data_IF_005403443800
#
_entry.id   IF_005403443800
#
_cell.length_a   1.000
_cell.length_b   1.000
_cell.length_c   1.000
_cell.angle_alpha   90.00
_cell.angle_beta   90.00
_cell.angle_gamma   90.00
#
_symmetry.space_group_name_H-M   'P 1'
#
loop_
_entity.id
_entity.type
_entity.pdbx_description
1 polymer ?
#
# COMPACT_ATOMS: atom_id res chain seq x y z
N UNK A 1 24.32 6.80 -3.71
CA UNK A 1 22.53 6.27 -3.95
C UNK A 1 22.57 6.39 -2.07
N UNK A 2 22.57 5.63 -1.56
CA UNK A 2 22.24 5.09 0.08
C UNK A 2 22.31 6.99 0.76
N UNK A 3 23.38 7.89 0.32
CA UNK A 3 23.05 9.48 0.93
C UNK A 3 21.55 10.08 0.67
N UNK A 4 21.62 10.22 -0.79
CA UNK A 4 20.62 11.12 -1.58
C UNK A 4 19.05 10.19 -0.96
N UNK A 5 18.78 8.90 -0.77
CA UNK A 5 18.04 8.06 -0.42
C UNK A 5 17.65 8.53 1.23
N UNK A 6 18.47 8.70 2.02
CA UNK A 6 18.68 9.11 3.34
C UNK A 6 18.19 10.48 3.46
N UNK A 7 18.84 11.20 2.66
CA UNK A 7 18.51 13.00 2.58
C UNK A 7 17.12 13.44 1.95
N UNK A 8 16.45 12.20 1.37
CA UNK A 8 15.11 12.47 0.75
C UNK A 8 14.08 11.76 1.49
N UNK A 9 14.55 10.65 2.40
CA UNK A 9 13.41 9.78 3.29
C UNK A 9 13.52 11.39 5.08
N UNK A 10 14.54 11.53 5.28
CA UNK A 10 14.61 12.79 5.98
C UNK A 10 14.11 14.04 5.65
N UNK A 11 14.17 14.42 3.76
CA UNK A 11 13.20 15.46 3.93
C UNK A 11 11.62 15.08 3.82
N UNK A 12 11.11 13.57 3.12
CA UNK A 12 9.64 13.55 3.64
C UNK A 12 9.21 13.36 5.22
N UNK A 13 10.16 12.99 6.06
CA UNK A 13 9.70 13.08 7.44
C UNK A 13 9.76 14.59 7.89
N UNK A 14 9.70 15.47 7.44
CA UNK A 14 9.95 16.53 8.09
C UNK A 14 9.03 18.20 7.53
N UNK A 15 8.57 17.88 6.71
CA UNK A 15 7.69 18.88 5.49
C UNK A 15 6.49 18.19 5.17
N UNK A 16 5.08 18.58 5.33
CA UNK A 16 3.71 19.06 4.79
C UNK A 16 3.78 19.17 3.45
N UNK A 17 4.91 19.10 2.70
CA UNK A 17 4.56 18.94 0.84
C UNK A 17 4.78 18.38 0.62
N UNK A 18 3.53 17.29 0.49
CA UNK A 18 3.27 16.34 -0.06
C UNK A 18 3.32 16.20 -1.99
N UNK A 19 2.70 17.22 -2.22
CA UNK A 19 2.91 17.75 -3.47
C UNK A 19 4.06 17.35 -4.41
N UNK A 20 4.99 18.27 -3.92
CA UNK A 20 6.31 18.75 -4.15
C UNK A 20 6.99 17.25 -4.60
N UNK A 21 6.94 16.38 -3.73
CA UNK A 21 8.10 15.79 -3.05
C UNK A 21 7.39 14.30 -3.86
N UNK A 22 6.09 14.41 -4.21
CA UNK A 22 5.19 13.25 -5.34
C UNK A 22 5.70 13.52 -7.02
N UNK A 23 5.60 15.25 -7.06
CA UNK A 23 6.43 15.30 -8.49
C UNK A 23 7.77 15.15 -8.92
N UNK A 24 8.54 15.36 -7.84
CA UNK A 24 10.08 15.19 -7.64
C UNK A 24 10.17 13.57 -7.96
N UNK A 25 9.10 12.52 -7.49
CA UNK A 25 9.72 11.29 -7.71
C UNK A 25 8.94 10.50 -8.92
N UNK A 26 7.88 11.22 -8.96
CA UNK A 26 7.30 11.32 -10.62
C UNK A 26 8.21 11.25 -11.63
N UNK A 27 8.98 12.46 -11.90
CA UNK A 27 9.64 13.21 -12.49
C UNK A 27 11.54 11.82 -12.77
N UNK A 28 11.50 11.92 -11.03
CA UNK A 28 12.51 10.97 -11.64
C UNK A 28 12.30 10.00 -11.82
N UNK A 29 11.08 8.82 -11.39
CA UNK A 29 10.85 7.38 -12.37
C UNK A 29 11.04 7.83 -13.42
N UNK A 30 10.31 8.66 -14.09
CA UNK A 30 10.03 8.94 -15.49
C UNK A 30 11.38 9.03 -16.27
N UNK A 31 12.71 9.87 -15.46
CA UNK A 31 13.84 9.82 -16.00
C UNK A 31 14.69 8.72 -15.78
N UNK A 32 14.51 7.89 -14.96
CA UNK A 32 15.29 6.71 -14.99
C UNK A 32 14.29 5.47 -15.57
N UNK A 33 13.19 5.76 -16.20
CA UNK A 33 12.25 4.69 -17.08
C UNK A 33 13.12 4.89 -18.38
N UNK A 34 13.76 6.13 -18.65
CA UNK A 34 14.31 6.67 -19.66
C UNK A 34 15.55 5.98 -19.85
N UNK A 35 16.49 5.91 -18.52
CA UNK A 35 17.93 5.44 -18.98
C UNK A 35 17.86 3.81 -18.70
N UNK A 36 16.79 2.63 -19.15
CA UNK A 36 16.69 1.91 -19.69
C UNK A 36 17.37 0.84 -18.63
N UNK A 37 17.09 0.52 -17.29
CA UNK A 37 17.07 -0.65 -16.59
C UNK A 37 15.95 -1.21 -15.56
N UNK A 38 15.72 -1.77 -16.37
CA UNK A 38 14.39 -2.86 -15.66
C UNK A 38 14.44 -3.55 -14.35
N UNK A 39 15.30 -3.84 -13.84
CA UNK A 39 15.76 -4.00 -12.50
C UNK A 39 15.95 -2.91 -11.01
N UNK A 40 15.84 -1.54 -12.06
CA UNK A 40 16.05 -0.54 -11.01
C UNK A 40 14.54 0.42 -10.80
N UNK A 41 13.63 -0.01 -11.53
CA UNK A 41 11.86 0.00 -11.33
C UNK A 41 11.57 -1.14 -10.22
N UNK A 42 11.83 -1.91 -10.42
CA UNK A 42 11.46 -3.04 -9.68
C UNK A 42 12.11 -2.44 -7.93
N UNK A 43 13.16 -2.01 -7.91
CA UNK A 43 13.29 -1.77 -6.14
C UNK A 43 12.67 -0.01 -6.23
N UNK A 44 12.50 0.44 -6.79
CA UNK A 44 12.00 2.06 -7.05
C UNK A 44 10.27 1.45 -6.37
N UNK A 45 9.63 0.60 -6.88
CA UNK A 45 8.38 0.75 -6.49
C UNK A 45 8.24 -0.15 -4.98
N UNK A 46 9.23 -1.18 -4.45
CA UNK A 46 9.22 -1.64 -2.98
C UNK A 46 9.36 -0.76 -2.34
N UNK A 47 10.11 0.30 -2.64
CA UNK A 47 10.21 1.51 -2.03
C UNK A 47 9.16 2.47 -1.82
N UNK A 48 7.83 2.64 -2.56
CA UNK A 48 7.14 3.07 -2.79
C UNK A 48 6.17 2.82 -1.66
N UNK A 49 5.74 1.39 -1.75
CA UNK A 49 5.03 0.89 -0.58
C UNK A 49 5.84 0.76 0.92
N UNK A 50 6.66 0.66 0.85
CA UNK A 50 7.55 1.02 1.98
C UNK A 50 7.66 2.21 2.50
N UNK A 51 7.36 3.60 1.66
CA UNK A 51 7.22 4.97 1.48
C UNK A 51 5.58 5.14 2.54
N UNK A 52 4.81 4.52 1.86
CA UNK A 52 3.36 4.56 2.12
C UNK A 52 3.12 4.07 3.56
N UNK A 53 3.55 3.08 3.69
CA UNK A 53 3.93 2.80 4.94
C UNK A 53 4.41 3.46 6.10
N UNK A 54 5.74 4.16 5.88
CA UNK A 54 6.02 4.78 6.52
C UNK A 54 5.42 6.52 6.66
N UNK A 55 5.00 6.18 5.77
CA UNK A 55 3.92 7.86 5.67
C UNK A 55 3.01 7.50 6.81
N UNK A 56 2.13 6.68 6.56
CA UNK A 56 0.62 6.66 7.25
C UNK A 56 1.20 5.85 8.84
N UNK A 57 2.90 5.52 8.95
CA UNK A 57 2.99 5.27 10.13
C UNK A 57 3.77 6.56 11.21
N UNK A 58 4.41 7.74 10.39
CA UNK A 58 5.00 8.86 10.94
C UNK A 58 4.31 9.52 11.35
N UNK A 59 2.94 10.22 10.55
CA UNK A 59 2.00 11.51 10.80
C UNK A 59 1.07 10.67 11.77
N UNK A 60 1.63 10.37 12.90
CA UNK A 60 0.40 10.69 14.58
C UNK A 60 -0.39 11.56 13.96
N UNK A 61 -0.43 12.21 13.15
CA UNK A 61 -1.53 13.63 12.75
C UNK A 61 -2.52 12.33 11.51
N UNK A 62 -2.14 11.74 10.93
CA UNK A 62 -2.86 11.22 10.07
C UNK A 62 -4.28 10.61 10.28
N UNK A 63 -5.54 11.34 9.52
CA UNK A 63 -6.90 10.31 10.27
C UNK A 63 -6.36 9.65 9.48
N UNK A 64 -7.30 8.29 10.00
CA UNK A 64 -7.28 6.60 9.82
C UNK A 64 -7.70 7.02 8.58
N UNK A 65 -8.92 7.54 7.93
CA UNK A 65 -9.31 7.86 6.48
C UNK A 65 -8.34 8.02 5.19
N UNK A 66 -7.36 9.48 5.80
CA UNK A 66 -6.38 9.09 4.80
C UNK A 66 -4.74 8.03 4.78
N UNK A 67 -5.03 7.43 5.84
CA UNK A 67 -4.11 6.67 5.75
C UNK A 67 -4.82 5.41 4.65
N UNK A 68 -6.23 5.16 5.09
CA UNK A 68 -6.81 4.14 3.86
C UNK A 68 -6.69 4.55 2.75
N UNK A 69 -6.70 6.28 2.49
CA UNK A 69 -6.53 6.58 1.04
C UNK A 69 -5.00 6.40 0.77
N UNK A 70 -4.47 6.55 1.30
CA UNK A 70 -3.19 6.04 0.95
C UNK A 70 -2.57 4.73 0.36
N UNK A 71 -2.53 4.32 1.09
CA UNK A 71 -3.01 2.45 1.48
C UNK A 71 -3.93 1.98 -0.10
N UNK A 72 -4.86 2.38 -0.57
CA UNK A 72 -5.66 2.45 -1.39
C UNK A 72 -4.79 2.50 -2.81
N UNK A 73 -4.77 3.84 -2.56
CA UNK A 73 -3.79 4.52 -3.96
C UNK A 73 -2.55 3.69 -4.15
N UNK A 74 -1.87 3.37 -3.59
CA UNK A 74 -0.68 2.47 -3.40
C UNK A 74 -1.41 0.84 -4.04
N UNK A 75 -2.14 0.29 -3.71
CA UNK A 75 -2.49 -0.79 -4.24
C UNK A 75 -2.73 -0.56 -5.56
N UNK A 76 -3.76 0.58 -5.96
CA UNK A 76 -4.26 0.74 -7.17
C UNK A 76 -3.09 0.46 -8.51
N UNK A 77 -2.01 1.34 -7.92
CA UNK A 77 -0.76 1.83 -8.60
C UNK A 77 0.13 0.59 -8.87
N UNK A 78 0.08 -0.32 -8.00
CA UNK A 78 0.81 -1.71 -8.05
C UNK A 78 0.22 -2.59 -8.65
N UNK A 79 -1.09 -2.70 -8.65
CA UNK A 79 -2.16 -3.26 -9.74
C UNK A 79 -2.22 -3.03 -10.99
N UNK A 80 -2.21 -1.78 -11.67
CA UNK A 80 -1.77 -1.18 -13.05
C UNK A 80 -0.62 -1.38 -13.47
N UNK A 81 0.82 -1.52 -12.46
CA UNK A 81 1.72 -2.27 -13.25
C UNK A 81 1.83 -3.43 -12.89
N UNK A 82 0.76 -4.34 -12.73
CA UNK A 82 0.65 -6.21 -13.01
C UNK A 82 1.88 -6.27 -11.49
N UNK A 83 2.01 -5.47 -10.60
CA UNK A 83 2.82 -5.96 -9.64
C UNK A 83 2.46 -6.16 -8.14
N UNK A 84 1.12 -6.97 -8.46
CA UNK A 84 0.05 -7.52 -7.35
C UNK A 84 0.46 -8.04 -6.53
N UNK A 85 1.41 -8.69 -6.20
CA UNK A 85 2.24 -9.22 -5.05
C UNK A 85 2.45 -8.30 -4.00
N UNK A 86 3.30 -7.31 -4.42
CA UNK A 86 3.63 -6.08 -3.55
C UNK A 86 2.74 -5.45 -3.00
N UNK A 87 1.48 -5.49 -3.02
CA UNK A 87 0.23 -4.78 -2.05
C UNK A 87 -0.47 -5.60 -1.36
N UNK A 88 0.44 -6.76 -1.23
CA UNK A 88 -0.31 -8.07 0.26
C UNK A 88 -0.07 -7.18 1.05
N UNK A 89 1.18 -6.36 1.56
CA UNK A 89 1.55 -5.84 2.87
C UNK A 89 0.81 -4.10 3.08
N UNK A 90 0.51 -3.90 2.01
CA UNK A 90 -0.66 -2.55 2.06
C UNK A 90 -2.01 -3.12 2.35
N UNK A 91 -2.65 -4.29 1.46
CA UNK A 91 -3.51 -4.90 1.56
C UNK A 91 -3.94 -5.14 3.33
N UNK A 92 -3.32 -5.52 3.95
CA UNK A 92 -3.41 -6.22 5.58
C UNK A 92 -2.97 -4.72 6.08
N UNK A 93 -2.70 -3.75 5.93
CA UNK A 93 -2.25 -2.92 6.95
C UNK A 93 -3.81 -1.45 6.71
N UNK A 94 -4.49 -1.65 5.40
CA UNK A 94 -5.55 -0.61 5.45
C UNK A 94 -6.67 -1.51 6.20
N UNK A 95 -6.59 -2.70 6.26
CA UNK A 95 -7.66 -4.18 6.18
C UNK A 95 -7.10 -3.59 8.35
N UNK A 96 -6.32 -3.69 8.78
CA UNK A 96 -5.82 -3.43 10.10
C UNK A 96 -6.75 -1.74 10.69
N UNK A 97 -6.57 -1.04 9.49
CA UNK A 97 -6.96 0.04 9.92
C UNK A 97 -8.79 0.15 10.01
N UNK A 98 -9.15 0.07 8.95
CA UNK A 98 -10.89 -0.51 8.90
C UNK A 98 -11.23 -0.98 9.94
N UNK A 99 -10.64 -2.06 10.72
CA UNK A 99 -10.79 -2.95 11.81
C UNK A 99 -10.93 -2.10 12.55
N UNK A 100 -9.69 -1.23 13.07
CA UNK A 100 -9.66 0.00 14.34
C UNK A 100 -11.03 1.37 14.37
N UNK A 101 -11.39 1.38 13.11
CA UNK A 101 -12.27 2.19 12.72
C UNK A 101 -14.24 1.81 12.81
N UNK A 102 -13.86 -0.31 13.14
CA UNK A 102 -15.12 -1.03 13.48
C UNK A 102 -15.94 -0.76 11.78
N UNK A 103 -15.17 -0.38 10.65
CA UNK A 103 -15.43 -0.36 9.53
C UNK A 103 -15.44 -2.06 8.75
N UNK A 104 -16.33 -2.97 9.25
CA UNK A 104 -15.78 -4.61 8.90
C UNK A 104 -16.04 -4.71 7.81
N UNK A 105 -17.28 -4.32 7.13
CA UNK A 105 -17.54 -4.46 5.86
C UNK A 105 -16.66 -3.94 4.97
N UNK A 106 -15.79 -3.02 4.53
CA UNK A 106 -15.55 -2.26 4.40
C UNK A 106 -13.86 -3.25 4.46
N UNK A 107 -13.55 -3.43 5.28
CA UNK A 107 -12.16 -4.61 5.80
C UNK A 107 -12.24 -5.82 5.16
N UNK A 108 -13.66 -6.57 5.35
CA UNK A 108 -13.74 -7.79 4.85
C UNK A 108 -13.78 -8.07 3.07
N UNK A 109 -13.91 -6.49 2.57
CA UNK A 109 -14.53 -5.90 1.07
C UNK A 109 -12.95 -5.98 0.05
N UNK A 110 -12.08 -5.01 1.52
CA UNK A 110 -10.54 -4.70 1.12
C UNK A 110 -9.48 -6.56 1.33
N UNK A 111 -9.89 -7.21 1.93
CA UNK A 111 -9.51 -8.72 2.03
C UNK A 111 -10.03 -9.82 0.64
N UNK A 112 -11.12 -9.33 0.38
CA UNK A 112 -11.16 -9.95 -1.21
C UNK A 112 -10.66 -9.90 -1.75
N UNK A 113 -10.41 -8.18 -2.18
CA UNK A 113 -9.74 -7.44 -3.13
C UNK A 113 -8.17 -8.21 -3.32
N UNK A 114 -7.71 -8.27 -1.81
CA UNK A 114 -6.54 -9.05 -2.15
C UNK A 114 -5.72 -10.46 -2.31
N UNK A 115 -7.39 -11.16 -1.98
CA UNK A 115 -7.58 -12.35 -2.54
C UNK A 115 -7.83 -12.77 -3.87
N UNK A 116 -8.45 -11.96 -4.87
CA UNK A 116 -8.06 -11.69 -5.82
C UNK A 116 -6.50 -11.36 -6.37
N UNK A 117 -6.07 -10.42 -5.90
CA UNK A 117 -5.10 -10.34 -6.11
C UNK A 117 -4.07 -11.28 -5.96
N UNK A 118 -4.35 -11.76 -5.04
CA UNK A 118 -3.31 -13.13 -4.86
C UNK A 118 -3.58 -14.47 -6.26
N UNK A 119 -4.75 -14.37 -6.17
CA UNK A 119 -5.26 -15.87 -7.30
C UNK A 119 -4.57 -14.77 -9.06
N UNK A 120 -4.47 -13.88 -9.50
CA UNK A 120 -3.37 -13.61 -10.47
C UNK A 120 -2.32 -13.77 -10.39
N UNK A 121 -1.38 -14.07 -9.42
CA UNK A 121 -0.46 -13.89 -8.80
C UNK A 121 0.17 -15.53 -8.86
N UNK A 122 -0.91 -16.62 -9.09
CA UNK A 122 -0.90 -18.00 -8.28
C UNK A 122 -0.59 -18.02 -6.74
N UNK A 123 -0.84 -17.20 -6.28
CA UNK A 123 -0.12 -17.15 -4.80
C UNK A 123 -1.38 -18.08 -3.70
N UNK A 124 -1.69 -19.69 -3.89
CA UNK A 124 -2.69 -20.24 -3.45
C UNK A 124 -2.62 -19.98 -2.08
N UNK A 125 -1.68 -19.65 -0.96
CA UNK A 125 -1.49 -19.80 0.12
C UNK A 125 -1.65 -18.26 0.50
N UNK A 126 -1.29 -17.21 0.01
CA UNK A 126 -2.05 -15.89 0.40
C UNK A 126 -3.57 -15.75 0.02
N UNK A 127 -3.87 -16.31 -1.12
CA UNK A 127 -5.34 -16.46 -1.38
C UNK A 127 -6.43 -17.14 -0.60
N UNK A 128 -5.50 -18.46 -0.05
CA UNK A 128 -6.42 -19.17 0.90
C UNK A 128 -7.10 -18.41 2.21
N UNK A 129 -5.95 -17.83 2.63
CA UNK A 129 -5.92 -16.48 4.36
C UNK A 129 -6.37 -15.28 3.77
N UNK A 130 -6.68 -15.19 2.89
CA UNK A 130 -7.25 -13.75 2.52
C UNK A 130 -8.49 -13.93 2.65
N UNK A 131 -9.09 -15.21 1.92
CA UNK A 131 -10.74 -15.34 1.97
C UNK A 131 -10.90 -15.87 3.14
N UNK A 132 -10.65 -16.99 3.91
CA UNK A 132 -10.67 -17.05 5.37
C UNK A 132 -10.61 -15.86 6.27
N UNK A 133 -9.97 -14.87 6.26
CA UNK A 133 -9.49 -13.76 6.86
C UNK A 133 -10.95 -12.95 6.84
N UNK A 134 -11.39 -12.59 5.39
CA UNK A 134 -12.63 -12.17 5.12
C UNK A 134 -14.05 -12.93 5.32
N UNK A 135 -14.08 -13.99 5.58
CA UNK A 135 -15.01 -14.64 6.28
C UNK A 135 -15.03 -14.65 7.11
N UNK A 136 -13.93 -14.32 8.23
CA UNK A 136 -13.85 -14.51 10.05
C UNK A 136 -14.76 -13.06 10.17
N UNK A 137 -14.12 -11.83 8.96
CA UNK A 137 -14.71 -10.15 9.31
C UNK A 137 -16.08 -10.38 8.96
N UNK A 138 -16.50 -11.06 8.05
CA UNK A 138 -17.94 -10.61 7.37
C UNK A 138 -18.90 -11.51 9.00
N UNK A 139 -18.14 -12.56 9.22
CA UNK A 139 -19.28 -13.72 10.53
C UNK A 139 -19.39 -12.55 11.90
N UNK A 140 -18.03 -11.82 11.80
CA UNK A 140 -18.41 -10.65 12.71
C UNK A 140 -18.90 -9.83 12.83
N UNK A 141 -18.66 -9.09 11.67
CA UNK A 141 -19.91 -7.67 11.20
C UNK A 141 -21.28 -8.18 11.69
N UNK A 142 -21.62 -9.61 11.27
CA UNK A 142 -23.09 -9.86 11.42
C UNK A 142 -23.23 -10.52 12.48
N UNK A 143 -22.95 -10.70 13.77
CA UNK A 143 -22.64 -11.58 14.80
C UNK A 143 -23.51 -10.37 15.97
N UNK A 144 -22.58 -8.83 15.68
CA UNK A 144 -22.86 -7.98 16.35
C UNK A 144 -23.86 -6.74 16.28
N UNK A 145 -25.02 -7.02 15.41
CA UNK A 145 -26.59 -6.61 14.97
C UNK A 145 -27.61 -6.86 15.55
#
# INVERSE_FOLDING_TARGET
>A
MHHLYEHVANAYRLVKNYEEAKEAFEKDSKRQQMLSSPCHAAKHMEYVGVLAKECARALEDVTHEEAIQLYTNACDALEEDGKEQMAFDLYHAATIVYIKLEKYADAATFLLRCAISADKCNAIHSQCKAYLSAIIVYLYAHDFQ
#
